data_IF_006329589399
#
_entry.id   IF_006329589399
#
_cell.length_a   1.000
_cell.length_b   1.000
_cell.length_c   1.000
_cell.angle_alpha   90.00
_cell.angle_beta   90.00
_cell.angle_gamma   90.00
#
_symmetry.space_group_name_H-M   'P 1'
#
loop_
_entity.id
_entity.type
_entity.pdbx_description
1 polymer ?
#
# COMPACT_ATOMS: atom_id res chain seq x y z
N UNK A 1 -17.82 13.66 21.72
CA UNK A 1 -17.03 14.03 20.74
C UNK A 1 -17.37 14.08 18.99
N UNK A 2 -16.07 14.74 18.56
CA UNK A 2 -16.65 14.91 17.12
C UNK A 2 -15.81 13.92 16.04
N UNK A 3 -16.84 13.37 15.50
CA UNK A 3 -16.31 12.38 13.86
C UNK A 3 -16.65 13.29 12.73
N UNK A 4 -15.48 13.23 12.08
CA UNK A 4 -16.05 13.32 10.74
C UNK A 4 -15.78 12.04 9.46
N UNK A 5 -16.22 12.09 8.46
CA UNK A 5 -16.31 10.88 7.73
C UNK A 5 -15.76 11.71 6.11
N UNK A 6 -15.07 10.95 5.46
CA UNK A 6 -14.02 10.84 4.62
C UNK A 6 -14.50 9.74 3.22
N UNK A 7 -15.20 9.80 2.20
CA UNK A 7 -15.31 9.07 1.40
C UNK A 7 -14.40 8.50 0.56
N UNK A 8 -14.49 7.42 -0.32
CA UNK A 8 -13.00 7.42 -1.75
C UNK A 8 -13.76 7.75 -2.78
N UNK A 9 -12.75 7.19 -3.53
CA UNK A 9 -13.12 7.93 -4.86
C UNK A 9 -14.06 7.67 -5.72
N UNK A 10 -14.63 8.79 -6.94
CA UNK A 10 -16.14 8.54 -7.48
C UNK A 10 -17.27 8.74 -6.56
N UNK A 11 -17.40 9.13 -5.34
CA UNK A 11 -18.43 9.03 -5.54
C UNK A 11 -18.94 10.55 -5.11
N UNK A 12 -20.70 11.02 -5.61
CA UNK A 12 -20.96 11.83 -6.11
C UNK A 12 -22.21 12.46 -5.20
N UNK A 13 -22.66 11.61 -3.83
CA UNK A 13 -23.86 11.84 -3.17
C UNK A 13 -23.08 11.65 -1.69
N UNK A 14 -23.50 12.20 -0.46
CA UNK A 14 -23.24 11.76 1.08
C UNK A 14 -23.94 10.50 1.58
N UNK A 15 -24.96 9.93 -0.07
CA UNK A 15 -25.47 8.42 0.53
C UNK A 15 -25.07 7.31 0.59
N UNK A 16 -23.30 7.68 0.05
CA UNK A 16 -22.42 6.61 -0.20
C UNK A 16 -22.54 5.85 1.23
N UNK A 17 -22.37 6.95 2.53
CA UNK A 17 -22.25 6.48 3.89
C UNK A 17 -23.25 5.23 4.47
N UNK A 18 -24.03 5.43 3.65
CA UNK A 18 -25.29 4.36 4.12
C UNK A 18 -26.15 4.43 5.07
N UNK A 19 -26.30 3.54 6.20
CA UNK A 19 -27.07 3.59 7.47
C UNK A 19 -25.92 3.85 8.54
N UNK A 20 -24.76 4.03 8.05
CA UNK A 20 -23.67 3.60 9.43
C UNK A 20 -23.56 4.90 10.40
N UNK A 21 -23.63 6.29 10.13
CA UNK A 21 -23.78 7.19 10.55
C UNK A 21 -24.74 6.99 11.84
N UNK A 22 -26.06 6.44 11.17
CA UNK A 22 -27.02 6.10 12.07
C UNK A 22 -26.77 5.17 13.31
N UNK A 23 -26.42 3.73 12.37
CA UNK A 23 -26.17 2.98 13.51
C UNK A 23 -24.80 3.47 14.14
N UNK A 24 -24.20 3.75 14.27
CA UNK A 24 -22.68 4.59 15.31
C UNK A 24 -23.47 5.35 15.69
N UNK A 25 -24.08 6.58 15.86
CA UNK A 25 -24.78 7.26 17.16
C UNK A 25 -25.86 6.29 17.88
N UNK A 26 -27.24 5.28 17.28
CA UNK A 26 -27.30 4.61 18.07
C UNK A 26 -27.28 3.48 19.23
N UNK A 27 -25.44 3.00 18.43
CA UNK A 27 -24.92 2.20 19.07
C UNK A 27 -24.15 2.74 20.30
N UNK A 28 -23.81 3.73 20.58
CA UNK A 28 -22.35 4.62 20.97
C UNK A 28 -22.78 4.82 22.61
N UNK A 29 -23.79 4.92 22.77
CA UNK A 29 -24.37 5.25 24.26
C UNK A 29 -24.46 3.71 24.91
N UNK A 30 -24.45 2.38 24.63
CA UNK A 30 -24.30 1.03 25.17
C UNK A 30 -22.77 0.74 24.93
N UNK A 31 -22.44 1.82 24.76
CA UNK A 31 -20.46 1.53 24.33
C UNK A 31 -20.04 2.83 26.03
N UNK A 32 -20.84 3.71 26.21
CA UNK A 32 -20.00 5.01 27.14
C UNK A 32 -19.60 5.87 26.14
N UNK A 33 -19.81 5.85 24.75
CA UNK A 33 -19.32 7.06 24.26
C UNK A 33 -20.65 8.02 24.29
N UNK A 34 -20.26 8.98 24.48
CA UNK A 34 -20.77 10.69 23.62
C UNK A 34 -20.85 10.99 22.27
N UNK A 35 -20.99 10.02 21.41
CA UNK A 35 -21.65 10.36 19.92
C UNK A 35 -23.15 10.05 19.83
N UNK A 36 -23.85 11.66 19.63
CA UNK A 36 -24.82 11.87 18.86
C UNK A 36 -24.65 12.05 17.19
N UNK A 37 -25.79 11.76 16.36
CA UNK A 37 -25.48 12.33 15.38
C UNK A 37 -24.97 13.51 14.79
N UNK A 38 -25.73 14.58 15.63
CA UNK A 38 -25.11 15.80 15.26
C UNK A 38 -23.43 16.21 15.59
N UNK A 39 -22.63 15.11 15.82
CA UNK A 39 -21.36 15.36 16.39
C UNK A 39 -20.63 14.71 14.92
N UNK A 40 -21.97 14.15 14.18
CA UNK A 40 -20.90 13.12 12.53
C UNK A 40 -20.85 13.94 11.25
N UNK A 41 -19.95 14.79 11.07
CA UNK A 41 -19.61 15.55 9.63
C UNK A 41 -19.45 14.24 8.47
N UNK A 42 -20.23 14.58 7.85
CA UNK A 42 -19.82 13.86 6.31
C UNK A 42 -19.27 14.51 5.57
N UNK A 43 -18.39 14.26 5.36
CA UNK A 43 -17.57 14.93 4.16
C UNK A 43 -17.46 14.76 2.49
N UNK A 44 -17.44 15.49 1.75
CA UNK A 44 -17.76 15.14 0.22
C UNK A 44 -16.05 15.96 -0.21
N UNK A 45 -15.80 15.68 -1.27
CA UNK A 45 -14.70 15.98 -1.99
C UNK A 45 -14.80 15.41 -3.35
N UNK A 46 -14.37 15.88 -4.30
CA UNK A 46 -14.35 16.48 -5.95
C UNK A 46 -13.14 15.55 -6.33
N UNK A 47 -13.44 13.83 -7.12
CA UNK A 47 -12.28 13.34 -7.77
C UNK A 47 -12.65 12.85 -8.55
N UNK A 48 -13.30 13.20 -9.57
CA UNK A 48 -13.96 12.99 -11.07
C UNK A 48 -13.32 13.65 -11.99
N UNK A 49 -12.57 14.98 -11.67
CA UNK A 49 -11.99 15.96 -12.29
C UNK A 49 -10.40 15.77 -12.87
N UNK A 50 -9.98 15.36 -13.55
CA UNK A 50 -8.63 14.81 -14.28
C UNK A 50 -7.77 16.03 -13.65
N UNK A 51 -7.88 17.25 -13.37
CA UNK A 51 -6.88 18.54 -12.82
C UNK A 51 -6.50 18.04 -11.32
N UNK A 52 -7.41 17.47 -10.70
CA UNK A 52 -7.54 17.29 -9.49
C UNK A 52 -7.02 16.15 -8.88
N UNK A 53 -5.95 16.93 -7.74
CA UNK A 53 -4.42 15.55 -6.97
C UNK A 53 -5.11 15.07 -5.98
N UNK A 54 -4.37 13.91 -5.20
CA UNK A 54 -4.48 14.01 -3.34
C UNK A 54 -4.24 15.11 -2.92
N UNK A 55 -3.02 15.98 -3.05
CA UNK A 55 -2.47 17.22 -2.92
C UNK A 55 -4.02 18.48 -2.46
N UNK A 56 -4.40 18.65 -3.76
CA UNK A 56 -5.72 19.61 -3.56
C UNK A 56 -6.69 18.77 -2.94
N UNK A 57 -6.87 17.82 -2.70
CA UNK A 57 -7.83 17.29 -2.12
C UNK A 57 -7.79 17.42 -0.35
N UNK A 58 -6.27 17.11 -0.12
CA UNK A 58 -5.83 17.06 1.15
C UNK A 58 -5.91 18.91 1.89
N UNK A 59 -5.88 19.41 0.84
CA UNK A 59 -5.51 21.06 0.75
C UNK A 59 -7.23 21.47 1.08
N UNK A 60 -8.09 20.96 0.34
CA UNK A 60 -9.51 21.48 0.47
C UNK A 60 -10.03 20.61 1.81
N UNK A 61 -9.39 19.55 2.77
CA UNK A 61 -9.63 18.60 3.75
C UNK A 61 -9.38 19.44 4.88
N UNK A 62 -7.61 20.39 4.91
CA UNK A 62 -7.84 20.88 5.75
C UNK A 62 -8.33 21.94 5.84
N UNK A 63 -8.77 23.20 4.99
CA UNK A 63 -9.71 24.11 4.93
C UNK A 63 -10.99 23.52 5.27
N UNK A 64 -12.01 22.48 5.15
CA UNK A 64 -13.29 21.93 5.18
C UNK A 64 -13.14 22.15 6.72
N UNK A 65 -11.82 21.01 7.53
CA UNK A 65 -11.93 20.98 8.75
C UNK A 65 -11.62 22.79 9.84
N UNK A 66 -10.93 23.23 9.08
CA UNK A 66 -10.89 24.84 9.60
C UNK A 66 -12.27 25.65 10.15
N UNK A 67 -13.28 25.29 8.64
CA UNK A 67 -14.57 25.71 8.43
C UNK A 67 -15.39 25.07 9.21
N UNK A 68 -15.49 24.18 10.02
CA UNK A 68 -15.96 23.47 10.76
C UNK A 68 -16.54 24.35 12.02
N UNK A 69 -17.96 24.60 12.48
CA UNK A 69 -18.19 25.39 13.76
C UNK A 69 -17.49 24.94 15.01
N UNK A 70 -17.58 25.95 15.77
CA UNK A 70 -16.71 25.75 17.36
C UNK A 70 -15.39 24.97 17.29
N UNK A 71 -14.71 25.46 15.65
CA UNK A 71 -13.26 25.59 15.79
C UNK A 71 -12.86 26.72 16.41
N UNK A 72 -11.30 26.88 17.18
CA UNK A 72 -10.73 27.83 18.04
C UNK A 72 -10.25 28.51 16.58
N UNK A 73 -10.61 29.98 17.12
CA UNK A 73 -9.65 31.22 16.01
C UNK A 73 -8.98 30.72 14.82
N UNK A 74 -8.80 30.49 13.96
CA UNK A 74 -7.88 29.63 13.03
C UNK A 74 -7.18 28.49 13.00
N UNK A 75 -8.24 28.06 13.88
CA UNK A 75 -7.42 26.17 14.45
C UNK A 75 -8.27 25.20 13.60
N UNK A 76 -7.74 24.03 14.20
CA UNK A 76 -8.92 22.69 14.18
C UNK A 76 -8.60 22.19 15.69
N UNK A 77 -10.23 22.26 15.83
CA UNK A 77 -10.87 21.49 17.28
C UNK A 77 -10.63 20.04 17.31
N UNK A 78 -10.02 18.80 18.02
CA UNK A 78 -10.00 18.38 18.30
C UNK A 78 -10.89 16.84 17.50
N UNK A 79 -10.97 15.82 16.77
CA UNK A 79 -11.62 14.81 16.07
C UNK A 79 -11.00 13.88 16.08
N UNK A 80 -11.88 12.95 15.52
CA UNK A 80 -11.54 11.35 14.74
C UNK A 80 -12.33 11.45 13.45
N UNK A 81 -12.11 10.70 12.93
CA UNK A 81 -12.07 10.28 11.39
C UNK A 81 -12.51 8.78 11.11
N UNK A 82 -13.68 8.47 10.40
CA UNK A 82 -14.14 7.56 9.55
C UNK A 82 -13.63 7.81 8.07
N UNK A 83 -12.76 6.92 7.75
CA UNK A 83 -12.48 7.08 6.35
C UNK A 83 -12.83 5.77 5.31
N UNK A 84 -13.47 5.98 4.20
CA UNK A 84 -13.79 4.31 3.15
C UNK A 84 -12.18 4.86 2.12
N UNK A 85 -12.32 3.77 1.68
CA UNK A 85 -11.44 3.28 0.40
C UNK A 85 -9.82 5.07 0.62
N UNK A 86 -10.09 5.34 -0.80
CA UNK A 86 -9.39 6.72 -1.07
C UNK A 86 -9.25 7.23 0.18
N UNK A 87 -10.46 7.63 1.02
CA UNK A 87 -10.48 8.79 2.06
C UNK A 87 -9.22 8.02 3.12
N UNK A 88 -9.15 6.92 3.07
CA UNK A 88 -7.52 6.76 4.10
C UNK A 88 -6.35 7.33 3.65
N UNK A 89 -6.17 7.05 2.35
CA UNK A 89 -5.00 7.73 1.70
C UNK A 89 -4.53 9.61 2.25
N UNK A 90 -6.21 10.15 1.96
CA UNK A 90 -6.22 11.52 1.67
C UNK A 90 -6.05 12.32 3.01
N UNK A 91 -6.48 11.40 4.10
CA UNK A 91 -6.43 11.85 5.60
C UNK A 91 -4.88 11.59 6.18
N UNK A 92 -4.04 10.28 5.43
CA UNK A 92 -2.76 10.63 5.79
C UNK A 92 -1.89 11.53 5.03
N UNK A 93 -2.10 11.75 3.99
CA UNK A 93 -1.22 12.82 3.24
C UNK A 93 -1.65 14.08 3.53
N UNK A 94 -2.71 14.46 4.46
CA UNK A 94 -3.18 15.60 4.91
C UNK A 94 -2.11 15.29 5.85
N UNK A 95 -2.03 14.86 7.10
CA UNK A 95 -1.58 14.28 7.99
C UNK A 95 -0.16 14.79 8.06
N UNK A 96 0.62 14.04 7.25
CA UNK A 96 1.94 14.47 6.40
C UNK A 96 2.37 15.19 6.19
N UNK A 97 1.44 16.13 5.05
CA UNK A 97 1.44 17.13 4.54
C UNK A 97 1.81 18.77 5.75
N UNK A 98 0.82 18.49 6.65
CA UNK A 98 0.52 19.57 7.93
C UNK A 98 1.07 19.19 9.35
N UNK A 99 1.84 18.40 9.17
CA UNK A 99 2.45 17.48 10.50
C UNK A 99 3.78 16.91 10.37
N UNK A 100 3.60 15.86 10.01
CA UNK A 100 4.72 15.02 9.58
C UNK A 100 4.95 14.55 10.49
N UNK A 101 6.19 14.06 10.77
CA UNK A 101 6.38 13.24 12.01
C UNK A 101 6.61 13.92 12.92
N UNK A 102 7.00 15.41 13.20
CA UNK A 102 8.20 16.19 13.95
C UNK A 102 6.87 17.28 14.33
N UNK A 103 5.12 16.81 14.03
CA UNK A 103 4.07 18.09 14.13
C UNK A 103 3.04 17.46 15.36
N UNK A 104 3.31 16.02 15.51
CA UNK A 104 2.53 14.77 16.26
C UNK A 104 1.59 15.21 17.00
N UNK A 105 2.85 16.18 18.43
CA UNK A 105 2.34 16.91 18.99
C UNK A 105 1.05 18.33 18.92
N UNK A 106 0.61 18.43 17.95
CA UNK A 106 -0.32 19.29 17.68
C UNK A 106 -1.22 18.49 16.72
N UNK A 107 -1.27 17.53 16.03
CA UNK A 107 -2.06 16.93 15.59
C UNK A 107 -3.88 16.98 16.23
N UNK A 108 -4.65 17.38 16.09
CA UNK A 108 -5.80 18.05 16.33
C UNK A 108 -6.77 15.82 15.85
N UNK A 109 -6.10 15.37 15.02
CA UNK A 109 -6.56 13.95 14.77
C UNK A 109 -5.99 12.95 15.75
N UNK A 110 -7.30 12.33 16.36
CA UNK A 110 -7.08 11.42 18.01
C UNK A 110 -7.34 10.22 17.06
N UNK A 111 -8.22 9.79 16.28
CA UNK A 111 -8.53 8.64 16.09
C UNK A 111 -8.51 8.64 14.12
N UNK A 112 -8.08 7.67 13.49
CA UNK A 112 -8.11 7.54 11.94
C UNK A 112 -8.74 6.07 12.57
N UNK A 113 -10.23 5.72 11.62
CA UNK A 113 -10.45 4.35 11.49
C UNK A 113 -10.95 4.12 10.10
N UNK A 114 -9.77 3.30 9.59
CA UNK A 114 -9.81 3.53 7.72
C UNK A 114 -11.01 1.93 7.08
N UNK A 115 -11.73 2.16 6.82
CA UNK A 115 -12.53 1.08 6.39
C UNK A 115 -12.26 0.44 4.65
N UNK A 116 -11.04 -0.37 4.44
CA UNK A 116 -11.25 -1.25 3.29
C UNK A 116 -10.03 0.11 2.60
N UNK A 117 -9.33 0.87 3.01
CA UNK A 117 -8.23 1.88 2.43
C UNK A 117 -7.61 1.70 1.43
N UNK A 118 -7.05 2.40 0.55
CA UNK A 118 -6.41 1.77 -0.14
C UNK A 118 -4.33 2.21 -0.15
N UNK A 119 -4.13 2.11 0.49
CA UNK A 119 -2.88 2.27 1.46
C UNK A 119 -1.69 2.16 0.55
N UNK A 120 -1.40 0.83 0.22
CA UNK A 120 -0.76 0.70 -0.79
C UNK A 120 -1.09 0.39 -2.06
N UNK A 121 -2.17 1.28 -2.38
CA UNK A 121 -3.14 1.28 -3.83
C UNK A 121 -4.25 0.16 -4.43
N UNK A 122 -4.52 0.00 -5.08
CA UNK A 122 -5.70 -0.80 -6.01
C UNK A 122 -5.23 -1.17 -7.21
N UNK A 123 -5.71 -2.98 -7.63
CA UNK A 123 -5.56 -3.49 -8.55
C UNK A 123 -6.56 -2.44 -9.73
N UNK A 124 -7.49 -1.91 -9.52
CA UNK A 124 -8.28 -1.41 -10.34
C UNK A 124 -8.16 0.02 -11.47
N UNK A 125 -7.00 0.39 -10.73
CA UNK A 125 -5.88 1.67 -11.59
C UNK A 125 -5.63 1.45 -12.95
N UNK A 126 -5.17 -0.15 -13.02
CA UNK A 126 -4.59 -0.27 -14.25
C UNK A 126 -5.42 -0.90 -15.75
N UNK A 127 -6.61 -0.20 -15.36
CA UNK A 127 -7.60 -0.53 -16.24
C UNK A 127 -7.11 0.61 -18.01
N UNK A 128 -6.76 -0.49 -19.21
CA UNK A 128 -5.83 0.35 -20.04
C UNK A 128 -7.46 0.62 -21.03
N UNK A 129 -6.75 1.67 -21.93
CA UNK A 129 -7.66 2.26 -22.88
C UNK A 129 -8.93 1.47 -23.32
N UNK A 130 -8.91 0.38 -23.95
CA UNK A 130 -10.01 -0.88 -24.18
C UNK A 130 -11.05 -0.09 -23.15
N UNK A 131 -10.81 -0.39 -21.58
CA UNK A 131 -11.73 -0.47 -20.23
C UNK A 131 -12.41 0.67 -20.12
N UNK A 132 -11.56 1.73 -20.35
CA UNK A 132 -12.01 3.59 -20.05
C UNK A 132 -13.43 3.47 -20.40
N UNK A 133 -13.66 2.79 -21.75
CA UNK A 133 -15.00 3.07 -22.32
C UNK A 133 -16.14 2.45 -21.46
N UNK A 134 -15.66 1.02 -20.76
CA UNK A 134 -16.49 0.31 -19.33
C UNK A 134 -16.34 1.22 -18.69
N UNK A 135 -15.53 2.10 -17.83
CA UNK A 135 -15.51 2.58 -16.82
C UNK A 135 -16.56 3.90 -17.02
N UNK A 136 -16.44 4.48 -17.95
CA UNK A 136 -16.90 5.81 -18.72
C UNK A 136 -18.55 5.20 -18.69
N UNK A 137 -18.89 4.59 -18.75
CA UNK A 137 -20.23 3.71 -18.84
C UNK A 137 -20.69 3.38 -17.67
N UNK A 138 -19.95 3.10 -17.07
CA UNK A 138 -20.05 2.87 -15.03
C UNK A 138 -20.68 4.29 -14.37
N UNK A 139 -19.74 5.05 -14.94
CA UNK A 139 -19.56 6.87 -14.30
C UNK A 139 -20.73 7.70 -14.87
N UNK A 140 -22.07 7.18 -15.35
CA UNK A 140 -22.44 8.27 -16.14
C UNK A 140 -22.00 8.87 -17.31
N UNK A 141 -21.02 8.77 -17.84
CA UNK A 141 -20.09 9.63 -18.13
C UNK A 141 -19.64 10.30 -17.46
N UNK A 142 -18.98 10.93 -16.59
CA UNK A 142 -18.18 11.85 -16.18
C UNK A 142 -16.85 11.22 -16.08
N UNK A 143 -15.70 12.29 -15.84
CA UNK A 143 -14.49 12.19 -16.01
C UNK A 143 -13.57 11.22 -14.94
N UNK A 144 -13.02 10.76 -15.29
CA UNK A 144 -12.38 9.61 -14.10
C UNK A 144 -11.48 10.21 -13.58
N UNK A 145 -11.23 11.31 -12.69
CA UNK A 145 -9.95 11.81 -12.34
C UNK A 145 -8.92 11.28 -12.16
N UNK A 146 -8.51 11.41 -13.32
CA UNK A 146 -6.75 11.00 -14.35
C UNK A 146 -5.89 10.85 -12.88
N UNK A 147 -5.29 11.76 -12.36
CA UNK A 147 -4.25 12.02 -11.35
C UNK A 147 -4.55 11.19 -10.40
N UNK A 148 -5.78 11.36 -9.62
CA UNK A 148 -5.97 10.40 -8.11
C UNK A 148 -6.48 9.13 -8.50
N UNK A 149 -6.48 8.68 -9.67
CA UNK A 149 -6.39 7.05 -9.80
C UNK A 149 -4.87 6.87 -10.34
N UNK A 150 -3.95 7.75 -11.12
CA UNK A 150 -2.53 7.34 -11.22
C UNK A 150 -1.71 7.65 -10.00
N UNK A 151 -2.88 8.14 -8.65
CA UNK A 151 -1.67 8.10 -7.48
C UNK A 151 -2.29 7.05 -6.77
N UNK A 152 -3.47 6.50 -7.00
CA UNK A 152 -3.86 4.89 -6.54
C UNK A 152 -3.55 3.74 -7.21
N UNK A 153 -2.63 3.86 -8.79
CA UNK A 153 -1.93 2.94 -9.02
C UNK A 153 -0.88 1.88 -8.37
N UNK A 154 -1.28 1.07 -8.23
CA UNK A 154 -0.10 0.27 -7.51
C UNK A 154 1.29 0.59 -8.22
N UNK A 155 2.01 0.75 -7.10
CA UNK A 155 3.72 1.46 -7.24
C UNK A 155 3.93 2.77 -7.56
N UNK A 156 2.69 3.39 -7.34
CA UNK A 156 2.61 4.99 -7.61
C UNK A 156 3.97 5.69 -6.84
N UNK A 157 4.16 6.79 -7.17
CA UNK A 157 5.41 7.03 -6.44
C UNK A 157 5.04 8.22 -5.47
N UNK A 158 3.69 8.34 -4.79
CA UNK A 158 2.72 9.12 -3.59
C UNK A 158 2.59 8.13 -2.66
N UNK A 159 2.36 6.75 -3.29
CA UNK A 159 2.48 5.74 -1.87
C UNK A 159 3.51 5.40 -1.75
N UNK A 160 4.81 5.41 -2.09
CA UNK A 160 5.81 5.07 -2.03
C UNK A 160 6.59 6.06 -0.87
N UNK A 161 6.55 7.60 -1.36
CA UNK A 161 6.82 8.34 -0.23
C UNK A 161 5.84 8.58 1.01
N UNK A 162 4.39 8.50 0.77
CA UNK A 162 3.58 8.91 1.78
C UNK A 162 3.33 7.34 3.16
N UNK A 163 3.78 5.85 2.72
CA UNK A 163 4.48 4.64 3.41
C UNK A 163 6.09 5.20 4.09
N UNK A 164 6.84 5.73 3.02
CA UNK A 164 8.30 5.94 3.47
C UNK A 164 7.56 6.88 4.80
N UNK A 165 7.24 7.87 4.62
CA UNK A 165 7.12 9.10 5.60
C UNK A 165 6.81 9.01 6.83
N UNK A 166 5.81 7.59 6.72
CA UNK A 166 5.18 6.98 7.73
C UNK A 166 5.61 5.67 8.82
N UNK A 167 6.67 5.84 7.78
CA UNK A 167 7.93 4.90 9.40
C UNK A 167 8.15 5.57 10.14
N UNK A 168 8.16 6.96 9.93
CA UNK A 168 8.86 8.11 11.34
C UNK A 168 7.09 8.58 12.53
N UNK A 169 6.24 8.26 11.93
CA UNK A 169 5.06 8.55 12.66
C UNK A 169 5.21 7.57 14.22
N UNK A 170 5.10 8.37 15.62
CA UNK A 170 4.90 7.53 16.52
C UNK A 170 3.20 8.20 16.64
N UNK A 171 2.53 7.50 16.37
CA UNK A 171 0.75 7.68 16.38
C UNK A 171 0.51 7.61 18.34
N UNK A 172 0.34 6.38 18.80
CA UNK A 172 0.13 6.16 20.27
C UNK A 172 0.56 6.98 20.83
N UNK A 173 2.24 7.31 21.11
CA UNK A 173 2.91 7.91 21.92
C UNK A 173 2.36 9.64 21.85
N UNK A 174 1.68 10.48 20.96
CA UNK A 174 0.95 11.32 20.47
C UNK A 174 -0.59 11.84 20.64
N UNK A 175 -1.01 10.04 21.41
CA UNK A 175 -2.74 10.38 21.05
C UNK A 175 -3.62 10.28 20.04
N UNK A 176 -2.28 9.75 18.86
CA UNK A 176 -2.87 9.48 17.52
C UNK A 176 -3.39 7.80 17.35
N UNK A 177 -4.40 7.75 17.26
CA UNK A 177 -4.75 5.95 16.96
C UNK A 177 -5.52 5.69 15.75
N UNK A 178 -4.22 4.98 14.58
CA UNK A 178 -4.94 4.55 13.21
C UNK A 178 -5.24 3.18 13.61
N UNK A 179 -6.47 2.53 12.35
CA UNK A 179 -6.58 1.26 12.44
C UNK A 179 -7.17 1.51 11.27
N UNK A 180 -7.04 -0.03 10.71
CA UNK A 180 -7.40 -0.87 9.75
C UNK A 180 -8.94 -1.73 9.97
N UNK A 181 -9.77 -1.80 9.31
CA UNK A 181 -10.83 -2.37 8.96
C UNK A 181 -10.89 -2.64 7.78
N UNK A 182 -10.93 -3.80 7.09
CA UNK A 182 -11.29 -4.40 5.64
C UNK A 182 -11.73 -5.71 5.36
N UNK A 183 -12.65 -6.04 4.27
CA UNK A 183 -13.38 -6.81 3.79
C UNK A 183 -12.63 -8.02 3.47
N UNK A 184 -12.44 -9.19 3.29
CA UNK A 184 -12.14 -10.00 2.35
C UNK A 184 -13.06 -11.23 1.21
N UNK A 185 -14.20 -10.43 1.36
CA UNK A 185 -15.34 -11.04 0.96
C UNK A 185 -15.37 -10.76 -0.70
N UNK A 186 -16.18 -11.01 -1.31
CA UNK A 186 -16.54 -10.52 -2.91
C UNK A 186 -17.45 -10.44 -3.28
N UNK A 187 -17.93 -9.61 -3.63
CA UNK A 187 -19.34 -9.93 -4.25
C UNK A 187 -19.70 -9.87 -5.65
N UNK A 188 -19.09 -11.11 -6.23
CA UNK A 188 -19.17 -11.55 -7.54
C UNK A 188 -20.07 -10.68 -8.49
N UNK A 189 -21.38 -11.03 -8.38
CA UNK A 189 -22.40 -10.11 -9.08
C UNK A 189 -22.05 -8.81 -8.70
N UNK A 190 -21.83 -8.25 -7.91
CA UNK A 190 -21.77 -6.48 -8.16
C UNK A 190 -20.41 -6.07 -9.20
N UNK A 191 -19.47 -7.55 -9.16
CA UNK A 191 -18.18 -7.12 -9.91
C UNK A 191 -17.50 -7.56 -11.21
N UNK A 192 -19.15 -8.44 -11.31
CA UNK A 192 -19.28 -9.65 -12.81
C UNK A 192 -19.02 -8.54 -14.00
N UNK A 193 -19.42 -7.63 -14.39
CA UNK A 193 -19.51 -6.60 -15.54
C UNK A 193 -18.13 -6.02 -15.77
N UNK A 194 -17.18 -5.56 -15.17
CA UNK A 194 -15.98 -4.67 -14.73
C UNK A 194 -14.34 -5.60 -14.94
N UNK A 195 -14.74 -6.55 -13.92
CA UNK A 195 -12.84 -7.33 -14.46
C UNK A 195 -12.85 -8.20 -13.46
N UNK A 196 -12.06 -9.44 -14.09
CA UNK A 196 -11.72 -10.78 -13.07
C UNK A 196 -10.53 -10.38 -12.54
N UNK A 197 -10.25 -9.05 -12.43
CA UNK A 197 -9.21 -8.60 -11.40
C UNK A 197 -9.86 -7.89 -9.83
N UNK A 198 -11.31 -7.82 -10.18
CA UNK A 198 -12.19 -7.19 -8.38
C UNK A 198 -12.30 -8.78 -7.92
N UNK A 199 -11.77 -10.26 -8.52
CA UNK A 199 -11.92 -11.69 -7.86
C UNK A 199 -11.15 -12.12 -7.51
N UNK A 200 -10.34 -10.90 -6.75
CA UNK A 200 -8.59 -11.58 -6.68
C UNK A 200 -8.70 -12.11 -5.29
N UNK A 201 -8.48 -13.46 -4.72
CA UNK A 201 -8.24 -14.08 -3.51
C UNK A 201 -7.73 -12.91 -2.51
N UNK A 202 -8.37 -13.09 -1.10
CA UNK A 202 -7.48 -11.55 -0.13
C UNK A 202 -7.80 -10.31 -0.80
N UNK A 203 -8.73 -10.21 -1.35
CA UNK A 203 -8.93 -8.89 -1.08
C UNK A 203 -10.53 -8.72 -1.08
N UNK A 204 -10.95 -7.49 -0.80
CA UNK A 204 -12.58 -7.03 -1.07
C UNK A 204 -13.02 -6.84 -2.15
N UNK A 205 -12.72 -7.05 -3.28
CA UNK A 205 -12.72 -6.80 -4.92
C UNK A 205 -12.00 -5.46 -5.45
N UNK A 206 -11.62 -5.05 -4.46
CA UNK A 206 -10.95 -3.39 -5.17
C UNK A 206 -9.41 -3.24 -4.85
N UNK A 207 -9.33 -3.65 -3.35
CA UNK A 207 -8.21 -3.13 -2.76
C UNK A 207 -7.87 -4.83 -1.96
N UNK A 208 -7.06 -5.39 -2.33
CA UNK A 208 -6.20 -6.44 -1.15
C UNK A 208 -5.97 -6.23 0.48
N UNK A 209 -6.15 -6.83 1.27
CA UNK A 209 -5.48 -7.07 2.81
C UNK A 209 -4.66 -6.39 3.02
N UNK A 210 -3.47 -6.87 2.03
CA UNK A 210 -1.88 -6.32 2.20
C UNK A 210 -1.71 -4.26 1.30
N UNK A 211 -2.94 -4.51 0.63
CA UNK A 211 -2.87 -3.39 0.38
C UNK A 211 -3.30 -2.23 1.25
N UNK A 212 -4.48 -3.04 2.11
CA UNK A 212 -5.21 -2.27 2.77
C UNK A 212 -4.59 -1.71 3.84
N UNK A 213 -3.57 -2.67 5.10
CA UNK A 213 -2.74 -2.52 5.87
C UNK A 213 -2.53 -1.73 6.00
N UNK A 214 -1.70 -1.21 7.45
CA UNK A 214 -0.89 -0.13 7.69
C UNK A 214 0.44 -0.79 8.49
N UNK A 215 0.79 -2.47 8.57
CA UNK A 215 1.82 -3.13 9.15
C UNK A 215 2.46 -3.48 7.64
N UNK A 216 3.05 -2.71 7.35
CA UNK A 216 4.51 -2.79 5.94
C UNK A 216 6.21 -2.57 6.51
N UNK A 217 6.76 -3.30 5.43
CA UNK A 217 7.83 -3.37 5.89
C UNK A 217 9.02 -2.49 4.62
N UNK A 218 9.93 -1.80 4.85
CA UNK A 218 11.21 -1.35 3.87
C UNK A 218 12.28 -1.79 4.52
N UNK A 219 12.96 -2.90 2.99
CA UNK A 219 13.65 -3.62 2.66
C UNK A 219 14.69 -2.88 1.74
N UNK A 220 15.99 -2.30 2.05
CA UNK A 220 16.77 -1.61 1.21
C UNK A 220 17.72 -2.55 0.57
N UNK A 221 18.10 -2.59 -0.28
CA UNK A 221 19.46 -3.18 -0.75
C UNK A 221 20.39 -2.90 -1.79
N UNK A 222 21.42 -2.89 -1.46
CA UNK A 222 22.57 -1.86 -2.26
C UNK A 222 23.82 -3.31 -2.94
N UNK A 223 23.78 -2.65 -4.25
CA UNK A 223 24.96 -3.72 -4.44
C UNK A 223 26.30 -3.65 -3.76
N UNK A 224 26.96 -4.29 -2.93
CA UNK A 224 27.95 -5.16 -2.54
C UNK A 224 29.33 -5.34 -3.62
N UNK A 225 30.60 -4.98 -2.92
CA UNK A 225 31.50 -6.01 -3.68
C UNK A 225 31.75 -7.31 -3.61
N UNK A 226 31.08 -8.03 -2.62
CA UNK A 226 31.61 -9.62 -2.68
C UNK A 226 30.60 -10.08 -4.19
N UNK A 227 31.58 -11.32 -4.47
CA UNK A 227 31.40 -11.91 -5.29
C UNK A 227 30.62 -13.64 -5.14
N UNK A 228 29.10 -13.67 -5.55
CA UNK A 228 28.31 -14.65 -5.42
C UNK A 228 28.33 -15.90 -6.65
N UNK A 229 28.51 -15.30 -7.79
CA UNK A 229 29.05 -16.27 -9.08
C UNK A 229 30.05 -15.50 -9.91
N UNK A 230 30.99 -16.22 -10.62
CA UNK A 230 31.72 -16.33 -11.43
C UNK A 230 31.17 -16.32 -12.81
N UNK A 231 30.01 -16.79 -13.18
CA UNK A 231 29.86 -16.81 -14.26
C UNK A 231 28.34 -16.76 -14.10
N UNK A 232 27.36 -15.85 -15.11
CA UNK A 232 27.92 -14.77 -15.27
C UNK A 232 28.56 -14.24 -13.77
N UNK A 233 29.14 -13.17 -13.90
CA UNK A 233 29.77 -12.54 -12.57
C UNK A 233 28.21 -11.59 -12.29
N UNK A 234 28.40 -12.13 -10.92
CA UNK A 234 27.18 -11.63 -10.23
C UNK A 234 27.35 -11.25 -8.44
N UNK A 235 27.38 -10.43 -8.38
CA UNK A 235 27.50 -9.56 -6.90
C UNK A 235 26.58 -9.93 -5.83
N UNK A 236 26.31 -9.77 -4.69
CA UNK A 236 25.97 -9.16 -3.41
C UNK A 236 25.09 -7.97 -3.44
N UNK A 237 23.80 -8.36 -3.41
CA UNK A 237 23.28 -7.54 -2.80
C UNK A 237 23.42 -7.44 -1.26
N UNK A 238 24.02 -6.42 -0.51
CA UNK A 238 23.79 -6.25 0.87
C UNK A 238 22.66 -5.27 1.76
N UNK A 239 22.06 -5.73 2.71
CA UNK A 239 20.60 -5.61 2.85
C UNK A 239 21.29 -4.45 4.31
N UNK A 240 20.08 -3.42 4.43
CA UNK A 240 20.46 -2.33 5.26
C UNK A 240 19.00 -3.27 6.17
N UNK A 241 19.36 -2.92 7.54
CA UNK A 241 18.19 -3.34 8.29
C UNK A 241 16.87 -3.17 7.99
N UNK A 242 16.18 -4.13 7.96
CA UNK A 242 14.88 -4.53 7.76
C UNK A 242 13.73 -3.26 8.29
N UNK A 243 13.24 -1.76 8.28
CA UNK A 243 12.26 -1.19 8.37
C UNK A 243 11.06 -1.43 8.74
N UNK A 244 10.31 -1.14 9.76
CA UNK A 244 8.63 -1.58 9.96
C UNK A 244 8.29 -0.30 10.46
N UNK A 245 7.33 -0.66 9.53
CA UNK A 245 6.19 0.65 10.24
C UNK A 245 5.34 0.97 11.45
N UNK A 246 5.24 1.53 11.96
CA UNK A 246 4.66 1.59 13.79
C UNK A 246 3.88 0.42 13.77
N UNK A 247 3.03 -0.26 14.48
CA UNK A 247 2.68 -1.21 14.18
C UNK A 247 0.79 -0.78 14.77
N UNK A 248 -0.15 -1.10 13.93
CA UNK A 248 -1.65 -0.81 13.88
C UNK A 248 -2.33 -1.94 13.63
N UNK A 249 -3.43 -1.88 14.67
CA UNK A 249 -4.69 -2.67 14.34
C UNK A 249 -4.71 -2.80 13.17
N UNK A 250 -5.21 -4.15 12.45
CA UNK A 250 -5.89 -5.12 10.99
C UNK A 250 -6.56 -5.99 11.83
N UNK A 251 -8.30 -5.34 11.49
CA UNK A 251 -9.31 -6.49 11.47
C UNK A 251 -9.85 -6.74 10.16
N UNK A 252 -9.84 -8.17 9.74
CA UNK A 252 -10.20 -8.54 8.53
C UNK A 252 -11.78 -9.42 8.10
N UNK A 253 -12.47 -8.97 7.56
CA UNK A 253 -13.99 -9.70 7.80
C UNK A 253 -14.41 -11.06 6.01
N UNK A 254 -14.74 -11.76 6.61
CA UNK A 254 -14.83 -12.71 5.41
C UNK A 254 -16.50 -12.55 4.70
N UNK A 255 -17.17 -11.06 5.36
CA UNK A 255 -18.58 -11.07 4.94
C UNK A 255 -18.62 -9.95 3.64
N UNK A 256 -17.67 -9.22 4.10
CA UNK A 256 -17.80 -7.83 3.47
C UNK A 256 -16.66 -7.66 2.31
N UNK A 257 -17.19 -6.57 1.36
CA UNK A 257 -16.75 -6.06 0.00
C UNK A 257 -16.45 -4.73 0.20
N UNK A 258 -15.70 -4.48 -0.72
CA UNK A 258 -15.24 -3.07 -0.40
C UNK A 258 -16.81 -1.91 -0.89
N UNK A 259 -17.21 -2.01 -1.76
CA UNK A 259 -18.71 -1.52 -1.98
C UNK A 259 -20.08 -2.23 -1.97
N UNK A 260 -21.50 -1.89 -2.45
CA UNK A 260 -22.55 -2.10 -2.17
C UNK A 260 -23.49 -2.34 -1.51
N UNK A 261 -24.55 -2.63 -1.43
CA UNK A 261 -25.51 -2.51 -0.43
C UNK A 261 -25.76 -3.74 0.13
N UNK A 262 -25.34 -4.81 -0.12
CA UNK A 262 -25.72 -5.96 0.38
C UNK A 262 -24.60 -6.37 0.95
N UNK A 263 -23.09 -6.17 0.47
CA UNK A 263 -22.06 -6.43 1.31
C UNK A 263 -20.57 -5.56 1.48
N UNK A 264 -21.04 -4.30 0.82
CA UNK A 264 -19.77 -2.92 1.17
C UNK A 264 -19.65 -3.03 2.66
N UNK A 265 -18.38 -2.69 3.03
CA UNK A 265 -18.28 -2.11 4.36
C UNK A 265 -18.77 -1.20 4.68
N UNK A 266 -19.32 -0.50 4.10
CA UNK A 266 -20.23 0.97 4.58
C UNK A 266 -21.68 0.98 4.10
N UNK A 267 -21.95 0.28 2.79
CA UNK A 267 -23.44 0.51 2.23
C UNK A 267 -24.39 -0.13 2.69
N UNK A 268 -23.87 -1.51 3.20
CA UNK A 268 -24.54 -2.58 3.80
C UNK A 268 -24.73 -2.17 5.74
N UNK A 269 -24.42 -1.20 5.78
CA UNK A 269 -24.89 -1.68 7.71
C UNK A 269 -26.05 -0.52 7.73
N UNK A 270 -26.81 -1.48 8.57
CA UNK A 270 -28.22 -1.31 8.77
C UNK A 270 -28.40 -0.59 10.38
N UNK A 271 -28.96 0.92 10.33
CA UNK A 271 -29.15 1.22 11.45
C UNK A 271 -29.80 0.04 12.73
N UNK A 272 -30.77 -0.75 12.60
CA UNK A 272 -31.48 -0.76 12.87
C UNK A 272 -30.50 -2.68 13.42
N UNK A 273 -30.20 -3.04 12.69
CA UNK A 273 -28.71 -4.06 13.65
C UNK A 273 -28.03 -3.15 14.53
N UNK A 274 -27.12 -2.27 14.57
CA UNK A 274 -26.37 -1.62 15.30
C UNK A 274 -25.25 -2.35 15.82
N UNK A 275 -25.24 -2.32 16.94
CA UNK A 275 -24.10 -3.26 17.70
C UNK A 275 -23.83 -4.52 17.26
N UNK A 276 -25.29 -5.41 16.48
CA UNK A 276 -25.43 -6.77 15.91
C UNK A 276 -24.64 -7.02 14.40
N UNK A 277 -23.95 -5.95 13.83
CA UNK A 277 -23.19 -5.72 12.97
C UNK A 277 -21.30 -5.93 13.48
N UNK A 278 -20.26 -6.66 13.21
CA UNK A 278 -18.84 -6.42 13.72
C UNK A 278 -18.77 -5.08 12.85
N UNK A 279 -18.44 -4.62 12.13
CA UNK A 279 -18.34 -3.62 11.62
C UNK A 279 -18.67 -2.31 12.32
N UNK A 280 -19.78 -1.85 12.70
CA UNK A 280 -20.10 -1.20 13.99
C UNK A 280 -19.56 -1.49 15.19
N UNK A 281 -19.73 -2.27 16.07
CA UNK A 281 -19.08 -2.48 17.19
C UNK A 281 -17.90 -2.45 17.16
N UNK A 282 -16.50 -3.10 16.31
CA UNK A 282 -15.31 -2.76 15.74
C UNK A 282 -15.00 -1.30 15.93
N UNK A 283 -15.35 -0.58 14.95
CA UNK A 283 -15.05 1.25 14.58
C UNK A 283 -15.09 1.57 16.38
N UNK A 284 -16.38 1.19 16.94
CA UNK A 284 -17.12 2.06 18.27
C UNK A 284 -15.51 1.43 18.96
N UNK A 285 -15.37 0.22 19.24
CA UNK A 285 -14.17 0.05 20.20
C UNK A 285 -13.06 0.78 19.51
N UNK A 286 -12.77 1.01 18.29
CA UNK A 286 -11.42 1.70 18.08
C UNK A 286 -11.59 3.46 18.48
N UNK A 287 -13.17 3.50 19.11
CA UNK A 287 -13.24 5.34 19.07
C UNK A 287 -13.14 5.21 20.71
N UNK A 288 -13.34 4.36 21.34
CA UNK A 288 -12.62 4.21 22.52
C UNK A 288 -11.19 4.22 23.01
N UNK A 289 -10.53 4.47 22.60
CA UNK A 289 -8.94 3.96 22.71
C UNK A 289 -8.62 4.89 23.01
N UNK A 290 -8.07 5.28 24.59
CA UNK A 290 -8.00 6.44 25.13
C UNK A 290 -6.75 6.53 25.55
N UNK A 291 -5.32 5.26 25.04
CA UNK A 291 -4.48 5.52 25.22
C UNK A 291 -3.54 4.03 24.54
N UNK A 292 -2.25 4.10 24.76
CA UNK A 292 -1.37 2.87 23.66
C UNK A 292 -1.68 1.80 24.49
N UNK A 293 -1.73 1.91 25.80
CA UNK A 293 -2.03 0.37 25.88
C UNK A 293 -3.08 -0.41 25.96
N UNK A 294 -4.31 0.77 25.71
CA UNK A 294 -5.74 -0.01 25.01
C UNK A 294 -5.34 -0.01 23.51
N UNK A 295 -4.75 0.50 23.14
CA UNK A 295 -4.47 0.32 21.26
C UNK A 295 -3.50 -0.64 21.24
N UNK A 296 -2.33 -1.20 22.10
CA UNK A 296 -1.99 -2.29 21.87
C UNK A 296 -2.65 -3.55 22.42
N UNK A 297 -3.95 -3.29 22.87
CA UNK A 297 -4.77 -4.09 23.43
C UNK A 297 -5.64 -5.10 22.24
N UNK A 298 -6.28 -3.54 21.92
CA UNK A 298 -7.44 -3.98 20.59
C UNK A 298 -6.90 -4.21 19.39
N UNK A 299 -5.14 -3.96 19.35
CA UNK A 299 -4.05 -4.88 18.09
C UNK A 299 -4.24 -6.15 18.47
N UNK A 300 -3.99 -6.35 19.45
CA UNK A 300 -3.78 -8.31 19.68
C UNK A 300 -5.16 -8.86 19.56
N UNK A 301 -6.26 -8.10 20.03
CA UNK A 301 -8.02 -8.64 20.10
C UNK A 301 -8.19 -9.03 17.96
N UNK A 302 -8.12 -8.04 17.81
CA UNK A 302 -7.96 -7.75 16.34
C UNK A 302 -7.26 -8.70 15.50
N UNK A 303 -6.01 -9.11 15.70
CA UNK A 303 -4.79 -9.84 15.18
C UNK A 303 -5.56 -10.96 15.36
N UNK A 304 -5.87 -11.55 16.81
CA UNK A 304 -6.73 -13.05 16.84
C UNK A 304 -8.04 -13.11 16.22
N UNK A 305 -8.43 -12.27 16.00
CA UNK A 305 -9.68 -12.11 15.55
C UNK A 305 -9.70 -12.09 13.80
N UNK A 306 -8.33 -11.74 13.33
CA UNK A 306 -8.42 -11.96 11.69
C UNK A 306 -7.87 -13.52 11.28
N UNK A 307 -6.92 -13.92 12.47
CA UNK A 307 -6.03 -15.07 12.35
C UNK A 307 -7.57 -16.41 12.67
N UNK A 308 -8.19 -15.96 13.00
CA UNK A 308 -9.77 -17.22 13.10
C UNK A 308 -10.09 -17.14 11.54
N UNK A 309 -10.79 -15.51 11.26
CA UNK A 309 -11.66 -15.50 10.25
C UNK A 309 -10.76 -16.11 8.87
N UNK A 310 -9.30 -15.72 8.87
CA UNK A 310 -8.62 -16.37 7.52
C UNK A 310 -8.29 -17.77 7.86
N UNK A 311 -8.19 -18.05 8.79
CA UNK A 311 -7.77 -19.60 9.22
C UNK A 311 -9.12 -20.53 8.82
N UNK A 312 -10.61 -19.72 9.21
CA UNK A 312 -11.83 -20.59 8.64
C UNK A 312 -11.63 -20.67 7.29
N UNK A 313 -11.81 -19.15 6.55
CA UNK A 313 -11.78 -19.21 5.29
C UNK A 313 -10.95 -20.09 4.57
N UNK A 314 -9.65 -19.97 4.60
CA UNK A 314 -8.68 -21.03 4.06
C UNK A 314 -8.97 -22.66 4.29
N UNK A 315 -9.38 -22.77 5.23
CA UNK A 315 -10.35 -24.45 5.20
C UNK A 315 -11.30 -24.66 4.81
N UNK A 316 -12.17 -23.37 4.57
CA UNK A 316 -13.29 -23.76 3.83
C UNK A 316 -13.20 -24.00 1.45
N UNK A 317 -12.08 -22.96 1.99
CA UNK A 317 -11.72 -22.79 0.14
C UNK A 317 -9.88 -22.34 0.72
N UNK A 318 -9.11 -23.12 0.48
CA UNK A 318 -7.64 -22.90 0.28
C UNK A 318 -6.99 -22.25 -0.61
N UNK A 319 -7.61 -21.33 -1.30
CA UNK A 319 -7.49 -20.31 -2.29
C UNK A 319 -7.78 -19.14 -1.66
N UNK A 320 -8.25 -19.16 -1.12
CA UNK A 320 -9.09 -17.98 0.14
C UNK A 320 -7.76 -17.68 1.36
N UNK A 321 -6.69 -18.32 1.29
CA UNK A 321 -5.44 -18.00 2.08
C UNK A 321 -4.82 -16.72 2.34
N UNK A 322 -4.02 -16.34 2.82
CA UNK A 322 -3.16 -15.05 3.67
C UNK A 322 -2.46 -14.76 1.92
N UNK A 323 -2.14 -13.81 1.98
CA UNK A 323 -1.22 -13.04 0.89
C UNK A 323 -0.33 -11.65 1.18
N UNK A 324 0.88 -11.55 0.50
CA UNK A 324 1.46 -10.68 0.59
C UNK A 324 1.94 -10.04 -0.64
N UNK A 325 2.53 -8.43 -0.71
CA UNK A 325 2.48 -7.57 -2.01
C UNK A 325 4.08 -7.39 -1.15
N UNK A 326 5.06 -7.44 -2.12
CA UNK A 326 6.26 -6.59 -2.85
C UNK A 326 5.94 -5.94 -3.95
N UNK A 327 7.02 -4.45 -4.09
CA UNK A 327 6.54 -3.52 -4.54
C UNK A 327 8.12 -2.95 -4.67
N UNK A 328 9.01 -3.47 -5.84
CA UNK A 328 10.15 -3.06 -5.95
C UNK A 328 10.23 -2.15 -6.76
N UNK A 329 11.46 -0.79 -6.56
CA UNK A 329 11.84 0.14 -7.14
C UNK A 329 13.31 -0.25 -7.49
N UNK A 330 14.15 -0.49 -8.65
CA UNK A 330 15.17 -0.27 -8.99
C UNK A 330 15.69 1.12 -9.26
N UNK A 331 16.88 1.38 -9.04
CA UNK A 331 17.77 2.61 -9.09
C UNK A 331 18.73 2.11 -9.31
N UNK A 332 20.16 3.19 -9.95
CA UNK A 332 21.53 2.99 -10.12
C UNK A 332 21.70 3.69 -8.93
N UNK A 333 23.26 3.53 -8.91
CA UNK A 333 23.79 4.68 -7.50
C UNK A 333 23.63 6.19 -7.95
N UNK A 334 23.08 6.73 -8.55
CA UNK A 334 23.01 8.45 -9.46
C UNK A 334 21.08 8.37 -9.27
N UNK A 335 20.75 7.73 -8.40
CA UNK A 335 19.07 7.72 -8.50
C UNK A 335 18.45 7.44 -9.85
N UNK A 336 18.81 7.29 -10.97
CA UNK A 336 17.88 6.78 -11.95
C UNK A 336 17.17 5.53 -11.74
N UNK A 337 16.18 5.62 -11.96
CA UNK A 337 15.45 4.54 -12.07
C UNK A 337 15.40 3.88 -13.64
N UNK A 338 15.53 2.55 -13.32
CA UNK A 338 15.17 1.83 -14.85
C UNK A 338 14.02 1.70 -15.67
N UNK A 339 13.71 1.82 -16.79
CA UNK A 339 13.05 1.30 -17.94
C UNK A 339 12.70 0.25 -17.32
N UNK A 340 11.00 0.30 -17.85
CA UNK A 340 10.16 -1.34 -17.88
C UNK A 340 11.21 -2.49 -18.46
N UNK A 341 11.81 -2.34 -19.16
CA UNK A 341 12.22 -3.32 -20.37
C UNK A 341 13.57 -3.23 -20.13
N UNK A 342 14.35 -3.07 -19.22
CA UNK A 342 15.62 -2.68 -18.73
C UNK A 342 16.43 -3.16 -17.74
N UNK A 343 15.07 -4.06 -16.73
CA UNK A 343 15.46 -4.71 -15.44
C UNK A 343 14.70 -6.11 -15.70
N UNK A 344 15.10 -7.04 -14.88
CA UNK A 344 14.57 -8.89 -14.35
C UNK A 344 15.03 -8.36 -13.22
N UNK A 345 13.28 -8.99 -12.01
CA UNK A 345 13.50 -9.76 -11.00
C UNK A 345 13.30 -10.84 -10.86
N UNK A 346 14.39 -11.68 -10.65
CA UNK A 346 13.90 -13.58 -10.20
C UNK A 346 13.67 -13.54 -8.56
N UNK A 347 12.83 -13.82 -8.06
CA UNK A 347 12.66 -14.52 -6.64
C UNK A 347 13.38 -15.83 -7.09
N UNK A 348 14.59 -16.18 -5.98
CA UNK A 348 14.72 -17.56 -5.96
C UNK A 348 14.56 -18.16 -4.54
N UNK A 349 14.99 -19.57 -4.83
CA UNK A 349 14.91 -20.47 -3.39
C UNK A 349 15.22 -21.87 -3.47
N UNK A 350 15.64 -22.66 -2.54
CA UNK A 350 16.42 -23.80 -2.33
C UNK A 350 17.58 -23.58 -2.07
N UNK A 351 18.58 -24.58 -1.57
CA UNK A 351 20.22 -24.47 -0.89
C UNK A 351 21.08 -24.01 -1.74
N UNK A 352 21.06 -23.00 -2.96
CA UNK A 352 21.54 -23.07 -4.03
C UNK A 352 20.93 -21.50 -4.78
N UNK A 353 20.15 -20.82 -4.27
CA UNK A 353 19.15 -20.04 -4.54
C UNK A 353 19.02 -19.95 -5.91
N UNK A 354 18.71 -21.12 -6.67
CA UNK A 354 17.87 -21.01 -8.06
C UNK A 354 16.24 -20.68 -8.15
N UNK A 355 16.59 -19.12 -9.39
CA UNK A 355 15.21 -19.72 -10.30
C UNK A 355 14.85 -20.88 -10.75
N UNK A 356 13.13 -20.34 -10.45
CA UNK A 356 12.23 -21.83 -10.61
C UNK A 356 12.40 -22.39 -9.75
N UNK A 357 12.71 -22.47 -8.22
CA UNK A 357 12.59 -23.81 -7.27
C UNK A 357 11.33 -23.29 -6.40
N UNK A 358 10.48 -21.99 -6.58
CA UNK A 358 9.66 -21.66 -6.15
C UNK A 358 8.57 -22.52 -5.66
N UNK A 359 7.35 -22.57 -5.06
CA UNK A 359 6.60 -23.27 -4.99
C UNK A 359 5.44 -22.77 -5.73
N UNK A 360 4.89 -23.86 -6.65
CA UNK A 360 3.67 -23.71 -7.68
C UNK A 360 2.43 -22.59 -7.07
N UNK A 361 2.09 -22.15 -7.94
CA UNK A 361 1.16 -21.01 -8.06
C UNK A 361 1.59 -20.00 -6.92
N UNK A 362 2.75 -19.42 -6.13
CA UNK A 362 2.79 -18.70 -5.17
C UNK A 362 2.97 -17.36 -5.67
N UNK A 363 3.14 -16.57 -7.06
CA UNK A 363 2.72 -15.93 -7.83
C UNK A 363 1.27 -15.50 -8.21
N UNK A 364 0.59 -14.80 -7.97
CA UNK A 364 -0.66 -14.68 -8.57
C UNK A 364 -1.41 -13.57 -8.98
N UNK A 365 -0.75 -12.58 -8.74
CA UNK A 365 -0.31 -11.36 -10.12
C UNK A 365 1.20 -11.05 -10.12
N UNK A 366 1.34 -10.07 -10.85
CA UNK A 366 2.19 -9.33 -11.22
C UNK A 366 2.07 -7.70 -12.43
N UNK A 367 2.21 -6.78 -11.20
CA UNK A 367 1.86 -5.50 -12.18
C UNK A 367 3.17 -4.36 -12.69
N UNK A 368 3.16 -3.95 -13.66
CA UNK A 368 4.12 -3.18 -13.37
C UNK A 368 3.71 -1.49 -13.63
N UNK A 369 3.97 -0.45 -12.57
CA UNK A 369 3.55 1.07 -12.70
C UNK A 369 3.74 1.60 -14.08
N UNK A 370 3.20 2.26 -14.67
CA UNK A 370 3.75 2.86 -15.82
C UNK A 370 4.27 4.11 -15.90
N UNK A 371 4.16 5.04 -14.46
CA UNK A 371 5.30 6.47 -14.61
C UNK A 371 5.69 5.97 -13.78
N UNK A 372 6.03 5.12 -12.67
CA UNK A 372 7.62 4.77 -11.89
C UNK A 372 8.35 3.96 -12.08
N UNK A 373 7.86 2.92 -13.02
CA UNK A 373 8.65 1.60 -13.65
C UNK A 373 8.29 0.51 -12.02
N UNK A 374 7.91 0.69 -11.21
CA UNK A 374 7.86 -0.34 -10.06
C UNK A 374 7.31 -0.99 -10.38
N UNK A 375 7.60 -2.47 -9.91
CA UNK A 375 7.21 -3.74 -10.13
C UNK A 375 6.30 -4.24 -9.00
N UNK A 376 5.30 -5.01 -9.04
CA UNK A 376 4.52 -5.00 -7.65
C UNK A 376 4.12 -7.08 -8.23
N UNK A 377 4.53 -7.45 -7.36
CA UNK A 377 3.86 -8.95 -7.09
C UNK A 377 3.11 -8.87 -5.84
N UNK A 378 1.93 -9.83 -6.65
CA UNK A 378 0.68 -9.96 -5.57
C UNK A 378 1.23 -12.05 -5.02
N UNK A 379 1.56 -12.35 -4.02
CA UNK A 379 1.97 -13.13 -3.68
C UNK A 379 1.44 -13.92 -2.63
N UNK A 380 1.02 -15.73 -3.00
CA UNK A 380 0.37 -16.43 -2.00
C UNK A 380 1.25 -16.80 -1.01
N UNK A 381 0.85 -15.96 0.29
CA UNK A 381 1.70 -16.30 1.62
C UNK A 381 2.02 -17.60 2.06
N UNK A 382 0.99 -18.83 1.97
CA UNK A 382 1.07 -19.95 2.31
C UNK A 382 1.68 -20.88 1.67
N UNK A 383 1.93 -20.51 0.42
CA UNK A 383 2.91 -20.94 -0.79
C UNK A 383 3.99 -20.49 -0.45
N UNK A 384 4.51 -19.44 -0.34
CA UNK A 384 5.77 -18.95 -0.08
C UNK A 384 6.65 -19.64 1.42
N UNK A 385 5.62 -19.45 2.08
CA UNK A 385 6.13 -20.30 3.49
C UNK A 385 6.38 -21.69 3.45
N UNK A 386 6.16 -22.31 2.29
CA UNK A 386 6.55 -23.62 2.24
C UNK A 386 8.29 -23.69 1.61
N UNK A 387 8.92 -22.80 1.25
CA UNK A 387 9.92 -22.72 0.51
C UNK A 387 10.93 -23.64 1.20
N UNK A 388 11.21 -24.51 0.68
CA UNK A 388 12.11 -26.33 1.50
C UNK A 388 13.74 -25.35 1.97
N UNK A 389 13.87 -25.98 3.00
CA UNK A 389 15.31 -25.00 3.51
C UNK A 389 15.05 -23.26 4.17
N UNK A 390 14.08 -23.27 3.92
CA UNK A 390 13.95 -21.97 4.51
C UNK A 390 14.92 -21.12 3.90
N UNK A 391 15.42 -20.80 2.50
CA UNK A 391 16.19 -20.33 1.90
C UNK A 391 15.84 -19.96 0.63
N UNK A 392 15.98 -18.03 0.96
CA UNK A 392 15.06 -17.36 -0.22
C UNK A 392 15.72 -16.18 -0.76
N UNK A 393 15.80 -15.72 -2.10
CA UNK A 393 16.39 -14.30 -2.60
C UNK A 393 15.84 -13.94 -3.59
N UNK A 394 16.28 -12.60 -3.75
CA UNK A 394 16.46 -11.88 -5.04
C UNK A 394 17.23 -11.50 -5.96
N UNK A 395 17.25 -12.14 -7.42
CA UNK A 395 18.14 -11.94 -8.25
C UNK A 395 17.83 -10.46 -9.08
N UNK A 396 18.70 -9.41 -8.88
CA UNK A 396 18.31 -8.06 -10.12
C UNK A 396 19.30 -8.64 -11.50
N UNK A 397 18.71 -8.41 -12.54
CA UNK A 397 19.49 -8.41 -13.98
C UNK A 397 19.14 -6.95 -14.57
N UNK A 398 19.75 -6.13 -14.95
CA UNK A 398 19.91 -5.22 -15.30
C UNK A 398 20.48 -4.64 -16.64
N UNK A 399 20.41 -3.59 -17.58
CA UNK A 399 20.75 -3.17 -19.05
C UNK A 399 21.24 -2.02 -18.79
N UNK A 400 21.99 -1.99 -19.43
CA UNK A 400 22.98 -2.78 -20.61
C UNK A 400 23.78 -3.17 -20.35
N UNK A 401 24.02 -4.64 -19.79
CA UNK A 401 24.49 -5.58 -19.65
C UNK A 401 26.48 -5.64 -19.80
N UNK A 402 26.66 -4.75 -20.62
CA UNK A 402 28.33 -4.67 -21.94
C UNK A 402 28.10 -3.38 -22.19
N UNK A 403 29.35 -3.27 -22.17
CA UNK A 403 29.59 -2.06 -23.53
C UNK A 403 30.50 -0.54 -22.31
N UNK A 404 30.35 0.46 -22.55
CA UNK A 404 31.02 1.36 -22.44
C UNK A 404 30.51 2.03 -20.88
N UNK A 405 29.28 1.63 -20.76
CA UNK A 405 28.35 1.87 -19.26
C UNK A 405 27.41 0.30 -19.11
N UNK A 406 27.49 -0.38 -17.94
CA UNK A 406 27.15 -1.02 -18.12
C UNK A 406 26.32 -1.46 -16.27
N UNK A 407 25.97 -2.50 -16.14
CA UNK A 407 25.26 -3.28 -15.24
C UNK A 407 25.67 -4.43 -15.03
N UNK A 408 26.26 -5.00 -13.46
CA UNK A 408 26.28 -6.34 -13.56
C UNK A 408 25.06 -7.23 -12.73
N UNK A 409 24.70 -8.42 -12.47
CA UNK A 409 23.84 -8.73 -11.98
C UNK A 409 23.82 -8.65 -10.45
N UNK A 410 22.98 -8.60 -9.66
CA UNK A 410 23.03 -8.59 -8.01
C UNK A 410 22.25 -9.69 -7.37
N UNK A 411 22.75 -10.58 -6.45
CA UNK A 411 21.56 -11.09 -5.74
C UNK A 411 21.52 -10.91 -3.97
N UNK A 412 20.37 -11.08 -3.83
CA UNK A 412 20.48 -10.95 -2.23
C UNK A 412 20.27 -12.78 -2.14
N UNK A 413 20.87 -13.14 -1.07
CA UNK A 413 20.53 -14.29 -0.23
C UNK A 413 20.05 -14.40 0.83
N UNK A 414 19.13 -14.88 1.87
CA UNK A 414 18.71 -15.07 2.78
C UNK A 414 19.70 -14.90 3.85
N UNK A 415 20.61 -16.50 3.63
CA UNK A 415 21.92 -16.41 4.60
C UNK A 415 21.54 -17.12 6.13
N UNK A 416 20.28 -17.37 6.61
CA UNK A 416 19.80 -17.37 7.74
C UNK A 416 18.68 -16.38 8.19
N UNK A 417 18.04 -15.37 7.56
CA UNK A 417 17.31 -14.94 7.39
C UNK A 417 15.82 -15.15 7.43
N UNK A 418 15.03 -15.16 8.15
CA UNK A 418 13.93 -15.72 8.44
C UNK A 418 12.97 -15.00 7.06
N UNK A 419 12.01 -15.73 6.70
CA UNK A 419 11.34 -14.98 5.39
C UNK A 419 10.13 -13.93 6.53
N UNK A 420 9.85 -14.20 7.47
CA UNK A 420 8.91 -13.23 8.08
C UNK A 420 9.85 -11.72 8.89
N UNK A 421 11.02 -12.16 8.29
CA UNK A 421 11.96 -10.62 7.92
C UNK A 421 11.48 -9.66 7.60
N UNK A 422 11.48 -10.00 6.62
CA UNK A 422 10.87 -9.58 4.91
C UNK A 422 9.70 -9.48 4.72
N UNK A 423 9.36 -10.51 4.56
CA UNK A 423 7.67 -10.80 4.25
C UNK A 423 6.71 -11.25 5.29
N UNK A 424 5.68 -10.78 5.37
CA UNK A 424 4.28 -11.32 6.44
C UNK A 424 3.53 -11.32 5.16
N UNK A 425 2.06 -12.62 6.09
CA UNK A 425 0.91 -12.54 5.64
C UNK A 425 0.11 -10.90 5.63
N UNK A 426 -0.65 -10.19 4.76
CA UNK A 426 -1.88 -9.75 4.96
C UNK A 426 -0.76 -8.63 4.79
N UNK A 427 0.53 -8.41 4.49
CA UNK A 427 1.08 -7.03 4.66
C UNK A 427 2.43 -6.80 3.10
N UNK A 428 2.36 -5.44 3.22
CA UNK A 428 3.20 -5.15 2.15
C UNK A 428 4.62 -4.83 2.10
N UNK A 429 5.56 -5.37 1.65
CA UNK A 429 6.91 -5.20 1.90
C UNK A 429 7.48 -4.16 0.29
N UNK A 430 7.95 -3.10 0.86
CA UNK A 430 8.53 -2.27 -0.16
C UNK A 430 9.92 -2.53 -0.30
N UNK A 431 10.58 -2.55 -1.33
CA UNK A 431 11.53 -2.98 -1.79
C UNK A 431 12.44 -2.39 -2.67
N UNK A 432 13.74 -1.49 -2.06
CA UNK A 432 14.76 -0.61 -2.73
C UNK A 432 15.90 -1.18 -3.13
N UNK A 433 15.79 -1.14 -4.47
CA UNK A 433 17.69 -2.39 -4.80
C UNK A 433 18.13 -0.92 -5.37
N UNK A 434 19.51 -0.42 -5.55
CA UNK A 434 20.54 0.32 -5.86
C UNK A 434 21.23 -0.94 -6.40
N UNK A 435 21.44 -0.14 -7.69
CA UNK A 435 22.42 -0.95 -8.34
C UNK A 435 23.72 -0.10 -8.92
N UNK A 436 25.33 -1.08 -8.46
CA UNK A 436 26.04 0.10 -9.18
C UNK A 436 26.16 0.51 -10.75
N UNK A 437 25.93 1.77 -11.87
CA UNK A 437 26.50 1.63 -12.53
C UNK A 437 28.01 1.62 -13.00
N UNK A 438 28.32 0.88 -13.62
CA UNK A 438 29.96 0.55 -14.07
C UNK A 438 30.16 1.38 -15.55
N UNK A 439 31.06 2.15 -15.37
CA UNK A 439 31.46 2.99 -16.45
C UNK A 439 32.57 3.28 -16.77
N UNK A 440 33.14 2.54 -17.80
CA UNK A 440 34.41 2.20 -18.44
C UNK A 440 35.80 3.21 -18.34
N UNK A 441 36.90 3.07 -18.07
CA UNK A 441 37.73 3.80 -18.16
C UNK A 441 38.13 4.56 -19.50
N UNK A 442 37.43 3.92 -20.50
CA UNK A 442 38.02 4.31 -21.83
C UNK A 442 36.33 4.94 -22.45
N UNK A 443 35.65 5.28 -21.56
CA UNK A 443 34.11 6.39 -21.48
C UNK A 443 35.18 7.50 -22.70
N UNK A 444 35.96 8.22 -21.29
CA UNK A 444 36.65 9.69 -21.45
C UNK A 444 38.07 9.46 -21.05
N UNK A 445 38.66 9.76 -22.04
CA UNK A 445 40.34 9.99 -22.04
C UNK A 445 40.58 11.51 -22.61
N UNK A 446 41.97 12.19 -22.14
CA UNK A 446 42.63 12.87 -22.31
C UNK A 446 43.67 12.06 -23.83
N UNK A 447 44.00 12.69 -24.51
CA UNK A 447 45.23 13.06 -25.16
C UNK A 447 45.93 13.97 -25.19
N UNK A 448 47.20 13.83 -25.41
CA UNK A 448 48.40 15.11 -25.62
C UNK A 448 47.65 16.08 -26.94
N UNK A 449 47.81 17.52 -26.39
CA UNK A 449 47.79 18.16 -27.50
C UNK A 449 49.17 17.84 -28.86
N UNK A 450 49.94 17.75 -28.12
CA UNK A 450 51.53 17.51 -29.29
C UNK A 450 51.54 16.15 -29.79
N UNK A 451 50.30 15.05 -29.76
CA UNK A 451 50.37 13.75 -30.10
C UNK A 451 49.69 13.75 -31.48
N UNK A 452 49.81 13.27 -32.24
CA UNK A 452 49.47 12.88 -33.63
C UNK A 452 47.65 12.55 -32.51
N UNK A 453 46.15 13.19 -33.76
CA UNK A 453 45.29 13.07 -33.62
C UNK A 453 44.92 11.93 -34.23
N UNK A 454 44.41 11.06 -33.36
CA UNK A 454 43.80 9.46 -33.35
C UNK A 454 42.05 9.63 -33.98
N UNK A 455 41.67 8.58 -33.99
CA UNK A 455 40.22 8.36 -34.39
C UNK A 455 39.81 7.48 -33.23
N UNK A 456 38.83 7.90 -32.40
CA UNK A 456 38.18 7.64 -31.40
C UNK A 456 36.59 6.62 -31.76
N UNK A 457 36.50 6.29 -33.18
CA UNK A 457 35.25 5.20 -33.67
C UNK A 457 35.40 3.51 -33.46
N UNK A 458 36.59 3.03 -32.91
CA UNK A 458 36.77 2.10 -33.24
C UNK A 458 37.27 1.41 -31.27
N UNK A 459 37.23 2.31 -30.52
CA UNK A 459 37.83 2.15 -29.37
C UNK A 459 36.93 1.07 -28.63
N UNK A 460 37.19 0.39 -27.74
CA UNK A 460 36.74 -1.09 -27.32
C UNK A 460 36.55 -0.81 -25.34
N UNK A 461 35.72 -0.74 -24.74
CA UNK A 461 36.09 -0.82 -23.29
C UNK A 461 36.98 -1.52 -22.80
N UNK A 462 37.57 -1.40 -21.66
CA UNK A 462 38.43 -1.99 -21.27
C UNK A 462 37.72 -3.26 -20.98
N UNK A 463 38.85 -4.55 -20.37
CA UNK A 463 38.18 -5.69 -20.46
C UNK A 463 38.67 -5.94 -19.13
#
# INVERSE_FOLDING_TARGET
MRVVFVHGWSVTHTDTYGELPEALAQSAAALGLDLDIRHLWLGRYVSFHDEVTLDDIARGFDRALRELPANPDGGIAPFSCITHSTGGPVVRHWLDRYYGAGGMAGLPLSHLVMLAPANHGSSLAVLGKARVGRLKAWFDGVEPGQRVLDWLCLGSAGQWQLNRNGLELDGPGHGFYPFVLTGQGIDEKFYDFLNNYLKEPGSDGVVRVSGANLNYRFFSLHQGKRILRKAPLTFALEADPVRLAPPAPLRVYEGYSHSGTRKGIMASIRAAAGLGQPVVQDILDCLRVASAQQYEHLRTAFAALTNVTQSEASRKDPRRGRFSMLVFRVRDDRGNLFARDDFEILLLSGRNYQPGAMPDGFLRDRQINPATNNLVFYLDYEKIAQIADGQFGIRVVARPASGFASYRPAEYRSEGARLTDILAPNETTYVDICLTRNVDANTFRFDRGDAPRTSFKHIRPSE
#
